data_IF_537784050370
#
_entry.id   IF_537784050370
#
_cell.length_a   1.000
_cell.length_b   1.000
_cell.length_c   1.000
_cell.angle_alpha   90.00
_cell.angle_beta   90.00
_cell.angle_gamma   90.00
#
_symmetry.space_group_name_H-M   'P 1'
#
loop_
_entity.id
_entity.type
_entity.pdbx_description
1 polymer ?
#
# COMPACT_ATOMS: atom_id res chain seq x y z
N UNK A 1 1.94 10.53 15.69
CA UNK A 1 0.34 9.67 15.48
C UNK A 1 0.19 8.97 14.15
N UNK A 2 0.38 10.18 13.01
CA UNK A 2 0.19 9.65 11.65
C UNK A 2 0.71 8.79 11.65
N UNK A 3 2.34 8.39 11.50
CA UNK A 3 2.83 6.88 11.04
C UNK A 3 2.25 5.46 11.63
N UNK A 4 1.98 6.09 13.06
CA UNK A 4 1.42 4.71 13.73
C UNK A 4 -0.30 4.61 13.17
N UNK A 5 -1.09 5.23 12.85
CA UNK A 5 -2.49 5.12 12.19
C UNK A 5 -1.71 4.57 10.61
N UNK A 6 -1.08 4.84 10.20
CA UNK A 6 -1.06 4.29 8.81
C UNK A 6 -0.43 3.19 8.81
N UNK A 7 0.57 2.55 10.05
CA UNK A 7 0.56 1.17 9.77
C UNK A 7 -0.27 0.35 10.44
N UNK A 8 -1.38 0.57 11.42
CA UNK A 8 -2.64 0.00 11.58
C UNK A 8 -3.32 0.04 10.38
N UNK A 9 -3.81 1.34 10.07
CA UNK A 9 -4.51 0.92 8.87
C UNK A 9 -3.98 -0.19 7.52
N UNK A 10 -3.11 -0.04 7.28
CA UNK A 10 -2.14 -1.19 6.49
C UNK A 10 -2.44 -2.61 6.81
N UNK A 11 -2.32 -2.97 8.31
CA UNK A 11 -2.58 -4.25 8.73
C UNK A 11 -3.99 -4.76 8.48
N UNK A 12 -4.79 -3.74 8.60
CA UNK A 12 -6.19 -4.09 8.49
C UNK A 12 -6.74 -3.99 6.59
N UNK A 13 -5.87 -3.54 6.20
CA UNK A 13 -6.32 -3.80 5.00
C UNK A 13 -5.95 -4.84 4.60
N UNK A 14 -3.97 -5.27 4.75
CA UNK A 14 -3.67 -6.74 4.53
C UNK A 14 -5.10 -7.80 5.03
N UNK A 15 -5.28 -7.75 5.68
CA UNK A 15 -6.84 -8.61 6.68
C UNK A 15 -7.69 -8.59 5.90
N UNK A 16 -8.24 -7.31 5.22
CA UNK A 16 -9.73 -7.14 4.21
C UNK A 16 -9.36 -7.21 3.01
N UNK A 17 -8.26 -7.90 2.36
CA UNK A 17 -7.60 -7.97 1.14
C UNK A 17 -7.63 -9.47 1.08
N UNK A 18 -7.28 -10.14 1.99
CA UNK A 18 -7.39 -11.63 2.44
C UNK A 18 -8.73 -12.02 2.52
N UNK A 19 -9.64 -11.13 3.16
CA UNK A 19 -11.04 -11.51 3.43
C UNK A 19 -11.34 -11.70 1.69
N UNK A 20 -11.08 -10.84 1.79
CA UNK A 20 -11.99 -10.29 0.24
C UNK A 20 -11.45 -11.20 -0.93
N UNK A 21 -10.36 -11.70 -0.96
CA UNK A 21 -9.93 -13.14 -1.85
C UNK A 21 -10.67 -14.13 -1.65
N UNK A 22 -10.76 -14.63 -0.31
CA UNK A 22 -11.34 -15.76 0.19
C UNK A 22 -13.18 -16.14 0.27
N UNK A 23 -13.63 -14.53 0.06
CA UNK A 23 -15.07 -14.31 -0.10
C UNK A 23 -15.70 -14.34 -1.65
N UNK A 24 -14.54 -13.70 -2.71
CA UNK A 24 -14.98 -13.80 -3.97
C UNK A 24 -15.39 -14.74 -4.88
N UNK A 25 -15.43 -16.32 -4.54
CA UNK A 25 -15.72 -17.57 -4.95
C UNK A 25 -16.98 -17.59 -3.94
N UNK A 26 -16.78 -17.07 -2.93
CA UNK A 26 -18.04 -17.83 -2.24
C UNK A 26 -19.28 -17.15 -1.66
N UNK A 27 -19.08 -16.03 -1.65
CA UNK A 27 -20.52 -15.08 -1.69
C UNK A 27 -19.98 -13.44 -1.98
N UNK A 28 -21.09 -13.57 -2.94
CA UNK A 28 -20.85 -12.09 -3.68
C UNK A 28 -21.40 -11.08 -2.51
N UNK A 29 -22.45 -11.09 -2.23
CA UNK A 29 -22.59 -10.17 -1.08
C UNK A 29 -21.94 -9.85 0.19
N UNK A 30 -21.44 -10.57 0.38
CA UNK A 30 -20.20 -10.62 1.06
C UNK A 30 -19.09 -9.82 1.20
N UNK A 31 -18.74 -10.42 -0.68
CA UNK A 31 -17.44 -9.71 -1.15
C UNK A 31 -17.72 -8.35 -1.56
N UNK A 32 -19.07 -7.45 -1.49
CA UNK A 32 -18.88 -6.26 -1.56
C UNK A 32 -18.87 -5.77 -0.18
N UNK A 33 -19.79 -5.98 0.41
CA UNK A 33 -19.81 -5.60 1.82
C UNK A 33 -18.07 -5.33 1.75
N UNK A 34 -16.99 -6.41 1.82
CA UNK A 34 -15.53 -6.05 2.34
C UNK A 34 -15.12 -5.57 1.81
N UNK A 35 -15.35 -4.98 0.05
CA UNK A 35 -14.83 -4.35 -0.74
C UNK A 35 -14.72 -2.83 -0.37
N UNK A 36 -16.49 -2.23 0.29
CA UNK A 36 -16.60 -1.20 0.82
C UNK A 36 -15.56 -1.47 1.86
N UNK A 37 -15.60 -1.38 2.92
CA UNK A 37 -14.22 -1.63 3.93
C UNK A 37 -13.05 -1.22 3.61
N UNK A 38 -12.84 -1.98 2.56
CA UNK A 38 -11.09 -2.32 1.84
C UNK A 38 -11.28 -0.94 1.28
N UNK A 39 -11.68 -0.51 0.37
CA UNK A 39 -11.85 0.97 -0.21
C UNK A 39 -12.38 2.11 1.01
N UNK A 40 -13.00 2.24 1.52
CA UNK A 40 -13.05 2.76 3.01
C UNK A 40 -11.23 3.13 3.66
N UNK A 41 -11.12 2.02 3.88
CA UNK A 41 -9.83 2.07 5.14
C UNK A 41 -8.88 2.59 4.36
N UNK A 42 -8.88 2.17 2.68
CA UNK A 42 -7.48 2.76 2.00
C UNK A 42 -7.66 4.05 1.48
N UNK A 43 -8.86 5.04 1.20
CA UNK A 43 -9.25 6.24 1.26
C UNK A 43 -8.50 7.15 2.10
N UNK A 44 -8.41 7.05 3.52
CA UNK A 44 -7.29 8.13 4.19
C UNK A 44 -5.64 7.73 4.27
N UNK A 45 -5.35 6.44 3.84
CA UNK A 45 -3.87 6.04 3.34
C UNK A 45 -3.36 6.39 2.18
N UNK A 46 -4.34 6.73 0.90
CA UNK A 46 -3.86 7.79 -0.24
C UNK A 46 -3.59 9.11 0.19
N UNK A 47 -4.27 9.79 1.38
CA UNK A 47 -4.44 10.80 2.20
C UNK A 47 -3.06 11.57 2.50
N UNK A 48 -2.76 10.56 4.02
CA UNK A 48 -2.14 10.54 5.29
C UNK A 48 -0.65 9.92 4.73
N UNK A 49 -0.33 9.57 3.84
CA UNK A 49 1.11 9.68 3.37
C UNK A 49 1.99 10.94 2.72
N UNK A 50 1.06 11.69 1.62
CA UNK A 50 1.15 13.21 1.34
C UNK A 50 1.69 13.66 2.67
N UNK A 51 0.27 13.72 3.77
CA UNK A 51 0.18 14.87 4.70
C UNK A 51 1.68 14.51 5.71
N UNK A 52 1.86 13.23 5.77
CA UNK A 52 3.61 12.44 6.24
C UNK A 52 4.50 13.42 5.70
N UNK A 53 4.74 13.14 4.19
CA UNK A 53 5.44 13.49 3.25
C UNK A 53 5.87 15.21 3.66
N UNK A 54 4.43 16.24 3.93
CA UNK A 54 4.77 17.67 3.67
C UNK A 54 4.85 17.91 5.27
N UNK A 55 4.72 17.16 6.47
CA UNK A 55 5.05 17.34 7.67
C UNK A 55 6.52 17.18 7.67
N UNK A 56 7.47 16.58 7.21
CA UNK A 56 8.82 16.64 7.50
C UNK A 56 9.50 16.97 6.16
N UNK A 57 8.54 18.02 5.29
CA UNK A 57 9.54 18.66 4.39
C UNK A 57 9.57 19.59 4.30
N UNK A 58 10.82 20.89 4.64
CA UNK A 58 10.81 22.26 4.52
C UNK A 58 9.83 22.83 3.45
N UNK A 59 9.34 24.06 3.67
CA UNK A 59 8.20 24.68 3.14
C UNK A 59 8.46 24.74 1.65
N UNK A 60 9.61 25.26 1.38
CA UNK A 60 10.21 25.74 -0.15
C UNK A 60 10.14 24.31 -1.36
N UNK A 61 11.02 23.51 -0.46
CA UNK A 61 11.10 22.05 -0.85
C UNK A 61 9.51 20.92 -1.08
N UNK A 62 8.45 21.27 -0.30
CA UNK A 62 7.47 20.72 -0.27
C UNK A 62 6.75 20.07 -1.78
N UNK A 63 6.80 21.27 -2.98
CA UNK A 63 6.40 20.85 -4.26
C UNK A 63 7.03 19.61 -4.60
N UNK A 64 9.12 19.77 -4.36
CA UNK A 64 9.72 18.74 -4.64
C UNK A 64 9.60 17.29 -4.30
N UNK A 65 9.45 17.69 -2.96
CA UNK A 65 8.65 16.36 -2.41
C UNK A 65 7.90 15.47 -2.53
N UNK A 66 6.62 16.13 -2.94
CA UNK A 66 5.55 15.66 -3.38
C UNK A 66 6.12 14.99 -4.68
N UNK A 67 6.41 15.63 -5.65
CA UNK A 67 7.14 15.31 -7.00
C UNK A 67 7.46 14.02 -7.27
N UNK A 68 8.67 13.54 -6.48
CA UNK A 68 9.51 12.74 -5.72
C UNK A 68 8.60 11.32 -5.32
N UNK A 69 7.64 11.73 -4.50
CA UNK A 69 6.80 10.80 -4.04
C UNK A 69 5.69 10.53 -5.13
N UNK A 70 5.29 10.94 -6.27
CA UNK A 70 4.48 10.51 -7.08
C UNK A 70 5.23 9.99 -7.86
N UNK A 71 6.47 10.15 -8.29
CA UNK A 71 7.79 9.53 -9.59
C UNK A 71 7.66 8.11 -8.60
N UNK A 72 7.63 8.51 -7.71
CA UNK A 72 8.76 6.67 -6.83
C UNK A 72 7.13 6.38 -7.36
N UNK A 73 5.77 6.20 -6.50
CA UNK A 73 4.57 5.43 -6.59
C UNK A 73 4.65 5.58 -8.09
N UNK A 74 4.50 5.90 -9.11
CA UNK A 74 4.35 5.69 -10.35
C UNK A 74 5.28 5.06 -11.11
N UNK A 75 6.26 4.67 -10.81
CA UNK A 75 7.36 3.69 -10.91
C UNK A 75 7.31 2.38 -10.00
N UNK A 76 6.36 2.29 -9.13
CA UNK A 76 6.28 0.81 -8.64
C UNK A 76 4.63 0.49 -9.20
N UNK A 77 3.93 1.39 -9.24
CA UNK A 77 2.39 1.14 -9.84
C UNK A 77 2.15 0.52 -10.77
N UNK A 78 2.83 1.23 -11.78
CA UNK A 78 2.90 0.74 -13.11
C UNK A 78 3.37 -0.44 -13.71
N UNK A 79 4.66 -1.11 -13.28
CA UNK A 79 4.84 -2.70 -13.00
C UNK A 79 4.26 -3.38 -12.39
N UNK A 80 3.54 -3.65 -11.07
CA UNK A 80 2.87 -4.05 -10.49
C UNK A 80 1.58 -4.89 -11.12
N UNK A 81 0.92 -4.45 -12.13
CA UNK A 81 -0.08 -5.05 -12.50
C UNK A 81 0.88 -6.32 -13.23
N UNK A 82 1.84 -6.26 -14.01
CA UNK A 82 2.75 -7.12 -14.81
C UNK A 82 2.61 -7.77 -13.82
N UNK A 83 3.57 -7.54 -13.08
CA UNK A 83 4.52 -9.07 -12.05
C UNK A 83 3.55 -9.76 -11.41
N UNK A 84 2.00 -9.21 -11.06
CA UNK A 84 1.34 -10.25 -10.82
C UNK A 84 0.31 -11.14 -12.13
N UNK A 85 0.43 -10.39 -13.28
CA UNK A 85 -0.01 -11.37 -14.31
C UNK A 85 1.63 -11.94 -14.84
N UNK A 86 2.41 -11.55 -14.77
CA UNK A 86 3.61 -12.55 -14.76
C UNK A 86 3.48 -14.06 -13.57
N UNK A 87 3.14 -13.88 -12.31
CA UNK A 87 3.83 -14.98 -11.70
C UNK A 87 2.60 -15.61 -11.89
N UNK A 88 1.20 -14.98 -12.10
CA UNK A 88 0.09 -16.00 -12.07
C UNK A 88 -0.07 -16.66 -13.35
N UNK A 89 0.73 -16.17 -14.43
CA UNK A 89 0.91 -17.12 -15.42
C UNK A 89 2.20 -18.32 -15.26
N UNK A 90 3.28 -17.97 -15.08
CA UNK A 90 3.61 -18.71 -14.33
C UNK A 90 3.56 -20.12 -13.49
N UNK A 91 2.52 -19.46 -12.84
CA UNK A 91 2.11 -20.48 -11.59
C UNK A 91 1.29 -21.50 -12.62
N UNK A 92 0.32 -21.11 -13.05
CA UNK A 92 -1.00 -21.41 -13.99
C UNK A 92 -0.14 -22.83 -15.15
N UNK A 93 0.95 -22.07 -15.91
CA UNK A 93 1.31 -22.66 -16.98
C UNK A 93 0.26 -22.85 -18.08
N UNK A 94 0.09 -23.55 -18.76
CA UNK A 94 -0.71 -23.78 -20.18
C UNK A 94 -1.93 -24.23 -19.86
N UNK A 95 -2.99 -24.07 -18.20
CA UNK A 95 -4.00 -24.43 -18.17
C UNK A 95 -4.99 -23.23 -18.47
N UNK A 96 -5.54 -23.87 -19.44
CA UNK A 96 -6.75 -22.86 -19.70
C UNK A 96 -8.14 -22.86 -18.86
N UNK A 97 -8.63 -23.53 -17.77
CA UNK A 97 -9.78 -23.77 -17.38
C UNK A 97 -9.71 -22.44 -16.37
N UNK A 98 -10.61 -22.36 -15.94
CA UNK A 98 -10.99 -21.25 -15.11
C UNK A 98 -10.71 -21.35 -13.53
N UNK A 99 -10.92 -22.22 -13.03
CA UNK A 99 -10.67 -23.02 -11.63
C UNK A 99 -8.96 -22.60 -11.77
N UNK A 100 -8.37 -23.10 -12.11
CA UNK A 100 -6.52 -23.01 -12.46
C UNK A 100 -6.43 -21.43 -12.84
N UNK A 101 -7.09 -20.80 -13.11
CA UNK A 101 -6.67 -19.67 -13.70
C UNK A 101 -6.62 -18.80 -12.56
N UNK A 102 -8.21 -18.93 -12.21
CA UNK A 102 -8.23 -18.21 -10.40
C UNK A 102 -7.70 -18.84 -9.66
N UNK A 103 -7.06 -19.53 -9.03
CA UNK A 103 -6.34 -20.28 -7.77
C UNK A 103 -4.75 -19.71 -8.10
N UNK A 104 -4.48 -19.69 -9.66
CA UNK A 104 -3.47 -19.07 -10.20
C UNK A 104 -3.00 -17.40 -9.57
N UNK A 105 -4.25 -16.95 -9.97
CA UNK A 105 -4.38 -15.13 -9.69
C UNK A 105 -4.32 -15.10 -7.95
N UNK A 106 -4.57 -16.04 -7.59
CA UNK A 106 -5.20 -15.94 -6.07
C UNK A 106 -3.99 -16.51 -5.15
N UNK A 107 -2.63 -17.33 -6.11
CA UNK A 107 -1.41 -17.35 -5.44
C UNK A 107 -0.91 -15.64 -5.80
N UNK A 108 -0.68 -15.74 -7.03
CA UNK A 108 0.14 -14.03 -7.20
C UNK A 108 -0.23 -12.99 -6.26
N UNK A 109 -1.58 -12.78 -6.12
CA UNK A 109 -2.16 -12.20 -4.64
C UNK A 109 -1.68 -11.83 -3.82
N UNK A 110 -1.52 -13.46 -3.10
CA UNK A 110 -1.00 -13.78 -1.68
C UNK A 110 0.53 -13.15 -1.77
N UNK A 111 1.26 -13.72 -2.77
CA UNK A 111 2.73 -13.13 -3.19
C UNK A 111 2.90 -11.82 -2.93
N UNK A 112 1.72 -11.19 -3.22
CA UNK A 112 1.82 -9.46 -3.81
C UNK A 112 1.45 -9.01 -2.42
N UNK A 113 1.12 -9.73 -1.34
CA UNK A 113 0.43 -9.11 -0.22
C UNK A 113 1.45 -9.20 0.81
N UNK A 114 2.77 -10.54 0.63
CA UNK A 114 3.81 -9.95 1.48
C UNK A 114 4.25 -8.48 1.45
N UNK A 115 4.75 -7.75 0.11
CA UNK A 115 5.19 -6.47 -0.05
C UNK A 115 4.30 -5.65 1.24
N UNK A 116 2.88 -5.92 1.07
CA UNK A 116 2.26 -4.95 2.19
C UNK A 116 2.37 -5.38 3.68
N UNK A 117 3.01 -5.90 3.93
CA UNK A 117 3.51 -6.32 5.52
C UNK A 117 5.06 -5.87 5.37
N UNK A 118 5.58 -5.72 4.27
CA UNK A 118 7.11 -5.57 4.51
C UNK A 118 6.94 -3.90 4.45
N UNK A 119 5.60 -3.12 3.98
CA UNK A 119 5.83 -1.90 4.11
C UNK A 119 4.80 -1.68 5.76
N UNK A 120 4.03 -2.28 6.07
CA UNK A 120 3.80 -2.20 7.44
C UNK A 120 5.22 -1.99 8.28
N UNK A 121 6.04 -2.76 8.33
CA UNK A 121 6.92 -2.61 8.78
C UNK A 121 7.85 -1.27 9.14
N UNK A 122 7.89 -1.27 7.76
CA UNK A 122 8.87 0.15 7.14
C UNK A 122 7.93 1.40 8.01
N UNK A 123 6.89 1.58 7.69
CA UNK A 123 6.04 2.72 8.73
C UNK A 123 5.95 2.18 10.28
N UNK A 124 6.64 1.09 10.51
CA UNK A 124 6.57 0.99 12.36
C UNK A 124 8.17 1.81 12.52
N UNK A 125 9.65 1.32 11.23
CA UNK A 125 10.81 1.79 11.63
C UNK A 125 10.56 3.80 11.25
N UNK A 126 9.75 3.83 10.42
CA UNK A 126 9.74 5.38 10.68
C UNK A 126 9.16 6.36 11.69
N UNK A 127 8.55 5.28 12.66
CA UNK A 127 7.76 6.13 14.08
C UNK A 127 8.76 6.33 14.82
N UNK A 128 10.25 5.45 14.66
CA UNK A 128 11.50 6.01 15.56
C UNK A 128 12.10 6.92 15.25
N UNK A 129 12.20 6.82 13.81
CA UNK A 129 12.69 8.31 13.12
C UNK A 129 11.64 9.85 12.79
N UNK A 130 10.66 9.77 13.11
CA UNK A 130 9.60 10.65 12.59
C UNK A 130 10.13 12.33 13.34
N UNK A 131 10.35 11.88 15.19
CA UNK A 131 10.40 12.64 15.85
C UNK A 131 11.51 13.88 15.28
N UNK A 132 12.51 13.20 15.18
CA UNK A 132 13.67 13.46 14.38
C UNK A 132 14.07 14.39 13.53
N UNK A 133 13.02 13.38 12.20
CA UNK A 133 12.88 14.13 11.49
C UNK A 133 12.23 15.65 10.79
N UNK A 134 11.39 16.03 12.12
CA UNK A 134 10.10 16.94 12.07
C UNK A 134 11.21 18.13 12.74
N UNK A 135 12.00 17.49 13.84
CA UNK A 135 13.06 18.83 14.71
C UNK A 135 13.99 19.27 13.77
N UNK A 136 14.71 18.28 12.72
CA UNK A 136 15.15 18.79 11.49
C UNK A 136 14.83 19.26 10.33
N UNK A 137 13.48 19.32 10.13
CA UNK A 137 12.67 20.61 9.58
C UNK A 137 12.87 22.10 9.99
N UNK A 138 12.29 21.69 11.38
CA UNK A 138 11.95 23.16 12.11
C UNK A 138 13.31 23.91 12.12
N UNK A 139 14.68 23.23 12.13
CA UNK A 139 15.82 23.76 11.94
C UNK A 139 16.73 24.38 11.01
N UNK A 140 15.80 23.48 9.86
CA UNK A 140 16.20 23.92 8.52
C UNK A 140 15.28 25.42 8.13
N UNK A 141 13.92 25.03 8.41
CA UNK A 141 13.13 26.42 8.62
C UNK A 141 13.62 27.84 9.10
N UNK A 142 14.31 27.87 10.19
CA UNK A 142 14.40 28.91 11.03
C UNK A 142 15.88 29.40 10.32
N UNK A 143 16.69 28.34 9.37
CA UNK A 143 17.76 28.99 9.07
C UNK A 143 17.43 29.79 7.30
N UNK A 144 16.21 29.64 6.76
CA UNK A 144 16.31 29.98 5.71
C UNK A 144 15.40 31.56 5.75
#
# INVERSE_FOLDING_TARGET
AIPLIVAVLQLVAVSMTALNLLTLTTNYILNLVIHFFLTFIGAPMATLLPLLLLSISPRGQRATAYALLNLVTGLVSSPAAQFVGLLSDFYRGDAEDARTRFDAFAFAFYVVMSFFLGASIMYFILMKYYPEDVKRREIEEDLD
#
